data_IF_566676520455
#
_entry.id   IF_566676520455
#
_cell.length_a   1.000
_cell.length_b   1.000
_cell.length_c   1.000
_cell.angle_alpha   90.00
_cell.angle_beta   90.00
_cell.angle_gamma   90.00
#
_symmetry.space_group_name_H-M   'P 1'
#
loop_
_entity.id
_entity.type
_entity.pdbx_description
1 polymer ?
#
# COMPACT_ATOMS: atom_id res chain seq x y z
N UNK A 1 -38.39 6.97 -23.42
CA UNK A 1 -37.68 6.08 -23.52
C UNK A 1 -36.95 6.18 -22.21
N UNK A 2 -37.46 5.40 -21.40
CA UNK A 2 -36.46 5.50 -20.20
C UNK A 2 -34.93 4.73 -20.14
N UNK A 3 -34.14 5.04 -19.83
CA UNK A 3 -32.93 4.60 -19.73
C UNK A 3 -32.99 3.82 -18.39
N UNK A 4 -33.26 2.68 -18.19
CA UNK A 4 -32.94 1.63 -17.10
C UNK A 4 -31.29 2.20 -16.63
N UNK A 5 -31.33 2.83 -15.92
CA UNK A 5 -29.35 2.67 -15.59
C UNK A 5 -29.70 1.64 -14.37
N UNK A 6 -29.02 0.44 -15.28
CA UNK A 6 -28.78 -0.92 -14.83
C UNK A 6 -28.23 -0.05 -13.27
N UNK A 7 -28.51 -0.67 -12.32
CA UNK A 7 -27.82 -0.69 -11.05
C UNK A 7 -26.61 -0.86 -10.95
N UNK A 8 -25.72 0.14 -10.87
CA UNK A 8 -24.10 -0.05 -10.70
C UNK A 8 -24.09 -1.35 -10.67
N UNK A 9 -23.60 -2.44 -10.91
CA UNK A 9 -23.34 -4.02 -10.13
C UNK A 9 -22.84 -3.68 -8.90
N UNK A 10 -23.67 -3.77 -7.32
CA UNK A 10 -23.28 -3.87 -5.91
C UNK A 10 -21.78 -4.05 -5.90
N UNK A 11 -20.91 -3.29 -5.47
CA UNK A 11 -19.46 -3.93 -5.23
C UNK A 11 -19.95 -4.88 -3.99
N UNK A 12 -18.91 -6.28 -4.51
CA UNK A 12 -18.73 -7.31 -3.27
C UNK A 12 -18.11 -7.02 -2.35
N UNK A 13 -18.70 -7.03 -1.20
CA UNK A 13 -18.02 -6.84 -0.20
C UNK A 13 -16.71 -7.48 0.24
N UNK A 14 -16.12 -8.18 -0.01
CA UNK A 14 -14.31 -8.30 -0.54
C UNK A 14 -14.06 -7.63 -0.81
N UNK A 15 -14.73 -6.81 -2.16
CA UNK A 15 -13.65 -5.87 -3.11
C UNK A 15 -13.61 -4.47 -2.28
N UNK A 16 -14.93 -4.28 -1.41
CA UNK A 16 -15.28 -3.52 -0.62
C UNK A 16 -13.62 -3.65 0.53
N UNK A 17 -13.82 -4.55 0.91
CA UNK A 17 -12.57 -4.95 1.89
C UNK A 17 -11.20 -4.36 1.81
N UNK A 18 -10.77 -5.38 0.39
CA UNK A 18 -9.83 -4.18 0.07
C UNK A 18 -10.07 -3.09 -0.49
N UNK A 19 -10.63 -2.13 -0.73
CA UNK A 19 -10.58 -0.86 -0.97
C UNK A 19 -10.46 -0.23 0.47
N UNK A 20 -11.04 -0.59 1.43
CA UNK A 20 -10.98 -0.03 2.78
C UNK A 20 -9.98 -0.07 3.34
N UNK A 21 -9.20 -1.49 3.09
CA UNK A 21 -7.67 -1.89 3.82
C UNK A 21 -6.55 -1.04 3.02
N UNK A 22 -6.55 -0.98 1.37
CA UNK A 22 -5.65 -0.04 0.86
C UNK A 22 -6.21 1.23 1.18
N UNK A 23 -7.37 2.06 1.05
CA UNK A 23 -7.81 3.31 2.12
C UNK A 23 -6.96 3.64 3.31
N UNK A 24 -6.53 2.81 4.19
CA UNK A 24 -5.91 2.19 5.96
C UNK A 24 -4.42 2.48 5.21
N UNK A 25 -4.23 2.18 4.09
CA UNK A 25 -2.87 1.51 3.91
C UNK A 25 -2.39 2.95 3.44
N UNK A 26 -3.21 3.91 2.59
CA UNK A 26 -2.61 5.07 2.05
C UNK A 26 -2.56 6.08 3.25
N UNK A 27 -3.55 6.21 4.09
CA UNK A 27 -3.90 6.63 5.36
C UNK A 27 -2.52 7.23 5.91
N UNK A 28 -2.23 5.65 6.56
CA UNK A 28 -0.85 5.52 7.56
C UNK A 28 0.52 5.64 6.60
N UNK A 29 0.74 5.84 5.42
CA UNK A 29 1.57 6.16 4.26
C UNK A 29 1.65 7.68 4.44
N UNK A 30 0.56 8.41 4.21
CA UNK A 30 0.35 9.88 3.67
C UNK A 30 1.33 10.17 5.46
N UNK A 31 0.43 9.81 6.34
CA UNK A 31 1.22 9.72 7.79
C UNK A 31 2.92 9.77 8.24
N UNK A 32 3.02 9.02 7.50
CA UNK A 32 4.21 8.29 7.60
C UNK A 32 5.03 9.25 6.97
N UNK A 33 4.64 9.69 5.30
CA UNK A 33 5.58 10.62 5.10
C UNK A 33 5.75 11.80 5.52
N UNK A 34 4.57 12.36 6.27
CA UNK A 34 4.41 13.66 6.72
C UNK A 34 5.15 13.76 8.20
N UNK A 35 5.46 12.80 8.67
CA UNK A 35 6.43 12.43 9.56
C UNK A 35 7.68 12.14 9.67
N UNK A 36 8.42 11.94 8.24
CA UNK A 36 9.64 12.15 7.72
C UNK A 36 9.94 13.28 7.20
N UNK A 37 9.31 14.20 6.88
CA UNK A 37 9.90 15.38 5.98
C UNK A 37 10.59 16.24 7.28
N UNK A 38 9.79 16.24 8.54
CA UNK A 38 10.81 17.04 9.41
C UNK A 38 12.03 16.48 9.64
N UNK A 39 12.03 15.19 9.98
CA UNK A 39 13.57 14.26 9.89
C UNK A 39 14.35 14.69 8.67
N UNK A 40 14.06 15.31 7.72
CA UNK A 40 14.37 15.24 6.26
C UNK A 40 14.93 16.74 6.90
N UNK A 41 14.56 17.67 7.16
CA UNK A 41 15.04 19.17 6.89
C UNK A 41 15.90 19.31 8.21
N UNK A 42 15.90 17.89 9.29
CA UNK A 42 16.95 18.54 10.35
C UNK A 42 16.88 17.41 10.89
N UNK A 43 18.14 16.46 10.44
CA UNK A 43 18.11 15.04 10.89
C UNK A 43 19.03 15.20 12.15
N UNK A 44 20.00 16.36 11.98
CA UNK A 44 20.74 16.49 13.23
C UNK A 44 20.47 16.46 14.81
N UNK A 45 18.82 17.45 14.76
CA UNK A 45 18.08 17.27 15.90
C UNK A 45 17.52 16.09 16.62
N UNK A 46 17.21 14.94 15.62
CA UNK A 46 16.45 13.51 15.79
C UNK A 46 17.70 12.67 16.45
N UNK A 47 18.35 12.74 15.39
CA UNK A 47 19.74 11.70 15.73
C UNK A 47 20.96 11.55 16.79
N UNK A 48 20.87 13.30 17.30
CA UNK A 48 21.80 13.13 18.20
C UNK A 48 20.47 13.12 19.33
N UNK A 49 19.48 13.83 19.22
CA UNK A 49 18.64 13.26 20.93
C UNK A 49 18.66 11.60 21.39
N UNK A 50 18.74 10.73 20.00
CA UNK A 50 18.63 8.71 20.30
C UNK A 50 20.05 8.45 20.09
N UNK A 51 21.30 9.48 20.17
CA UNK A 51 22.46 9.16 21.02
C UNK A 51 22.85 8.18 19.68
N UNK A 52 22.42 7.95 18.04
CA UNK A 52 22.59 7.15 17.18
C UNK A 52 23.12 8.50 15.52
N UNK A 53 24.28 7.25 15.00
CA UNK A 53 24.93 8.71 14.11
C UNK A 53 23.95 8.24 12.69
N UNK A 54 23.82 9.92 12.24
CA UNK A 54 22.63 10.15 11.70
C UNK A 54 22.77 9.04 10.24
N UNK A 55 21.61 8.67 9.59
CA UNK A 55 22.24 7.53 7.67
C UNK A 55 22.59 8.80 6.94
N UNK A 56 23.32 8.50 6.23
CA UNK A 56 23.93 9.18 5.15
C UNK A 56 22.27 10.20 4.31
N UNK A 57 22.37 11.15 4.17
CA UNK A 57 21.80 12.08 3.67
C UNK A 57 20.95 11.46 2.39
N UNK A 58 21.38 11.22 1.20
CA UNK A 58 21.33 10.52 -0.22
C UNK A 58 20.38 9.28 0.27
N UNK A 59 20.44 8.68 1.58
CA UNK A 59 19.83 7.28 1.50
C UNK A 59 18.39 7.48 1.77
N UNK A 60 18.33 8.55 2.80
CA UNK A 60 17.29 9.00 3.43
C UNK A 60 16.60 10.09 2.63
N UNK A 61 17.06 10.56 1.92
CA UNK A 61 16.17 11.20 0.27
C UNK A 61 15.84 9.68 -0.12
N UNK A 62 16.75 8.84 -1.10
CA UNK A 62 16.36 7.64 -1.80
C UNK A 62 15.08 6.95 -0.98
N UNK A 63 14.88 6.58 0.42
CA UNK A 63 13.75 6.26 0.86
C UNK A 63 12.57 6.45 1.26
N UNK A 64 12.75 7.96 0.67
CA UNK A 64 11.57 9.14 1.45
C UNK A 64 10.98 8.86 -0.63
N UNK A 65 11.80 9.46 -1.40
CA UNK A 65 11.39 9.48 -3.06
C UNK A 65 10.35 7.84 -3.04
N UNK A 66 11.55 6.60 -2.61
CA UNK A 66 10.74 5.33 -3.33
C UNK A 66 9.39 5.13 -2.22
N UNK A 67 9.34 5.57 -1.11
CA UNK A 67 8.16 5.56 -0.45
C UNK A 67 6.97 6.04 -0.88
N UNK A 68 7.16 7.65 -1.07
CA UNK A 68 6.24 8.40 -2.26
C UNK A 68 5.83 7.77 -3.59
N UNK A 69 6.56 7.19 -3.89
CA UNK A 69 6.21 6.32 -5.20
C UNK A 69 5.66 5.45 -5.06
N UNK A 70 5.38 4.29 -4.09
CA UNK A 70 4.70 3.14 -3.42
C UNK A 70 3.08 3.79 -3.22
N UNK A 71 3.30 4.94 -2.36
CA UNK A 71 2.20 5.67 -2.35
C UNK A 71 1.11 6.04 -3.43
N UNK A 72 1.75 6.60 -3.96
CA UNK A 72 1.33 7.35 -5.74
C UNK A 72 0.87 5.75 -6.16
N UNK A 73 1.43 4.81 -6.46
CA UNK A 73 0.58 4.00 -7.24
C UNK A 73 -0.45 2.98 -6.24
N UNK A 74 -0.26 2.82 -4.77
CA UNK A 74 -1.28 2.34 -4.01
C UNK A 74 -2.43 2.93 -4.59
N UNK A 75 -2.41 4.69 -4.00
CA UNK A 75 -3.27 5.67 -4.47
C UNK A 75 -3.61 5.42 -5.75
N UNK A 76 -3.54 5.18 -6.92
CA UNK A 76 -3.67 5.40 -8.26
C UNK A 76 -4.62 3.81 -8.60
N UNK A 77 -4.17 2.65 -7.92
CA UNK A 77 -4.78 1.17 -7.68
C UNK A 77 -6.07 1.63 -7.02
N UNK A 78 -5.98 2.05 -6.13
CA UNK A 78 -7.23 2.09 -5.25
C UNK A 78 -8.26 3.06 -5.65
N UNK A 79 -7.85 3.93 -6.58
CA UNK A 79 -9.11 4.99 -7.52
C UNK A 79 -9.52 4.18 -8.67
N UNK A 80 -8.62 3.14 -9.20
CA UNK A 80 -9.54 2.20 -10.85
C UNK A 80 -10.21 1.36 -10.04
N UNK A 81 -10.04 0.84 -8.87
CA UNK A 81 -11.01 -0.25 -8.33
C UNK A 81 -12.51 -0.36 -8.49
N UNK A 82 -13.04 0.96 -8.73
CA UNK A 82 -14.97 1.34 -9.37
C UNK A 82 -14.96 0.69 -10.96
N UNK A 83 -13.56 1.23 -11.56
CA UNK A 83 -13.57 0.95 -12.96
C UNK A 83 -13.51 -0.51 -13.50
N UNK A 84 -13.43 -1.50 -12.92
CA UNK A 84 -13.57 -2.91 -12.73
C UNK A 84 -12.57 -3.76 -13.46
N UNK A 85 -11.95 -3.23 -13.74
CA UNK A 85 -10.94 -4.08 -14.72
C UNK A 85 -9.83 -5.14 -14.29
N UNK A 86 -9.44 -6.04 -15.02
CA UNK A 86 -9.15 -7.03 -14.83
C UNK A 86 -7.49 -6.69 -14.34
N UNK A 87 -6.91 -5.98 -15.15
CA UNK A 87 -5.71 -5.54 -14.84
C UNK A 87 -5.52 -4.61 -13.47
N UNK A 88 -6.69 -3.78 -12.96
CA UNK A 88 -6.54 -3.02 -11.98
C UNK A 88 -6.46 -4.08 -10.76
N UNK A 89 -7.05 -5.22 -10.90
CA UNK A 89 -6.77 -6.89 -10.04
C UNK A 89 -5.50 -7.19 -10.18
N UNK A 90 -5.10 -7.27 -11.48
CA UNK A 90 -3.76 -8.05 -11.03
C UNK A 90 -2.76 -6.88 -10.66
N UNK A 91 -2.71 -5.71 -11.21
CA UNK A 91 -2.24 -4.59 -10.35
C UNK A 91 -1.69 -4.81 -8.69
N UNK A 92 -3.02 -4.94 -8.36
CA UNK A 92 -2.51 -4.79 -6.86
C UNK A 92 -2.12 -6.01 -6.38
N UNK A 93 -2.46 -7.02 -6.83
CA UNK A 93 -2.15 -8.42 -6.31
C UNK A 93 -0.36 -8.53 -6.54
N UNK A 94 -0.23 -7.95 -7.92
CA UNK A 94 1.30 -8.15 -7.78
C UNK A 94 2.14 -6.49 -7.17
N UNK A 95 1.32 -5.91 -7.24
CA UNK A 95 1.91 -4.76 -6.16
C UNK A 95 2.04 -5.37 -4.65
N UNK A 96 1.17 -5.47 -4.07
CA UNK A 96 1.25 -5.77 -2.61
C UNK A 96 1.66 -7.29 -2.37
N UNK A 97 2.12 -8.13 -3.18
CA UNK A 97 2.97 -9.43 -3.46
C UNK A 97 4.24 -8.85 -3.53
N UNK A 98 4.52 -7.47 -4.37
CA UNK A 98 6.49 -7.45 -4.09
C UNK A 98 6.41 -6.52 -3.34
N UNK A 99 5.93 -5.97 -2.65
CA UNK A 99 5.38 -5.54 -1.30
C UNK A 99 5.74 -5.83 -0.16
N UNK A 100 5.40 -7.03 -0.29
CA UNK A 100 5.27 -7.76 0.64
C UNK A 100 6.89 -8.69 0.91
N UNK A 101 7.46 -9.08 -0.24
CA UNK A 101 9.11 -9.74 -0.49
C UNK A 101 9.85 -8.57 -0.19
N UNK A 102 9.41 -7.51 -0.55
CA UNK A 102 10.11 -5.87 0.33
C UNK A 102 10.22 -5.96 1.35
N UNK A 103 9.34 -6.17 2.60
CA UNK A 103 8.95 -6.28 3.87
C UNK A 103 9.57 -7.68 4.28
N UNK A 104 9.68 -8.73 3.76
CA UNK A 104 10.57 -9.93 4.11
C UNK A 104 11.81 -9.24 4.36
N UNK A 105 12.36 -9.01 3.42
CA UNK A 105 13.85 -8.92 3.22
C UNK A 105 14.48 -7.65 3.87
N UNK A 106 13.49 -6.53 4.17
CA UNK A 106 14.02 -5.68 4.94
C UNK A 106 14.11 -6.18 6.40
N UNK A 107 12.45 -7.13 6.91
CA UNK A 107 12.63 -7.78 8.27
C UNK A 107 14.27 -8.43 8.76
N UNK A 108 14.35 -9.40 7.43
CA UNK A 108 15.60 -10.20 7.67
C UNK A 108 17.12 -9.20 7.92
N UNK A 109 16.99 -7.89 7.13
CA UNK A 109 18.12 -7.14 7.38
C UNK A 109 17.99 -6.43 8.42
N UNK A 110 16.86 -6.09 8.92
CA UNK A 110 16.87 -5.35 10.71
C UNK A 110 16.26 -5.80 11.10
N UNK A 111 16.31 -6.96 11.40
CA UNK A 111 16.14 -8.06 12.34
C UNK A 111 14.64 -7.76 13.14
N UNK A 112 13.97 -6.83 13.05
CA UNK A 112 12.80 -6.56 12.88
C UNK A 112 11.34 -7.41 12.50
N UNK A 113 11.09 -8.20 13.29
CA UNK A 113 10.09 -9.40 12.42
C UNK A 113 8.73 -8.84 12.60
N UNK A 114 8.34 -8.22 13.58
CA UNK A 114 7.05 -7.65 14.23
C UNK A 114 6.36 -6.92 12.57
N UNK A 115 7.15 -5.90 12.32
CA UNK A 115 6.52 -4.73 11.12
C UNK A 115 6.26 -5.97 9.75
N UNK A 116 7.62 -6.69 9.83
CA UNK A 116 7.75 -7.15 8.40
C UNK A 116 6.74 -8.68 8.47
N UNK A 117 6.08 -9.46 8.93
CA UNK A 117 4.93 -10.01 9.50
C UNK A 117 4.07 -9.39 9.35
N UNK A 118 3.26 -8.26 9.91
CA UNK A 118 2.19 -7.49 10.06
C UNK A 118 2.24 -7.09 8.78
N UNK A 119 3.17 -6.68 7.44
CA UNK A 119 2.94 -6.25 6.43
C UNK A 119 2.91 -7.21 5.09
N UNK A 120 3.29 -8.38 5.50
CA UNK A 120 2.97 -9.94 4.89
C UNK A 120 1.83 -10.25 5.19
N UNK A 121 0.85 -10.68 6.35
CA UNK A 121 -0.12 -10.46 6.70
C UNK A 121 -1.43 -10.57 5.84
N UNK A 122 -1.07 -8.46 6.06
CA UNK A 122 -2.29 -8.04 5.02
C UNK A 122 -2.11 -7.77 3.74
N UNK A 123 -0.95 -7.94 3.29
CA UNK A 123 -0.96 -8.43 1.86
C UNK A 123 -1.44 -9.98 1.38
N UNK A 124 -0.84 -10.58 1.96
CA UNK A 124 -1.75 -12.16 2.16
C UNK A 124 -3.38 -12.47 1.92
N UNK A 125 -3.67 -11.27 2.78
CA UNK A 125 -5.28 -11.33 2.96
C UNK A 125 -5.83 -10.41 1.92
N UNK A 126 -5.20 -9.08 1.77
CA UNK A 126 -6.01 -8.55 0.41
C UNK A 126 -5.47 -9.46 -0.87
N UNK A 127 -4.51 -10.01 -1.24
CA UNK A 127 -4.03 -10.71 -2.32
C UNK A 127 -5.14 -12.06 -2.28
N UNK A 128 -5.95 -12.73 -0.95
CA UNK A 128 -6.55 -13.94 -0.76
C UNK A 128 -8.26 -13.27 -1.01
N UNK A 129 -8.28 -11.81 -0.84
CA UNK A 129 -10.01 -11.50 -0.84
C UNK A 129 -9.95 -11.02 -2.44
N UNK A 130 -8.97 -10.82 -3.00
CA UNK A 130 -9.26 -10.70 -4.29
C UNK A 130 -9.29 -12.03 -5.48
N UNK A 131 -8.73 -13.16 -4.86
CA UNK A 131 -8.47 -14.65 -5.33
C UNK A 131 -9.93 -15.08 -5.63
N UNK A 132 -10.86 -14.56 -4.62
CA UNK A 132 -12.45 -15.09 -4.41
C UNK A 132 -12.63 -15.11 -5.37
N UNK A 133 -14.20 -16.02 -5.95
CA UNK A 133 -14.71 -16.04 -6.91
C UNK A 133 -15.87 -14.98 -7.30
N UNK A 134 -16.32 -13.87 -6.24
CA UNK A 134 -16.94 -12.97 -6.10
C UNK A 134 -15.97 -11.48 -6.54
N UNK A 135 -14.74 -11.50 -6.30
CA UNK A 135 -14.01 -10.35 -6.83
C UNK A 135 -13.28 -10.36 -8.10
N UNK A 136 -13.24 -12.15 -9.04
CA UNK A 136 -12.86 -12.39 -9.93
C UNK A 136 -13.78 -11.58 -11.05
N UNK A 137 -14.86 -12.06 -11.03
CA UNK A 137 -16.35 -11.67 -11.38
C UNK A 137 -16.44 -10.19 -11.77
N UNK A 138 -16.29 -9.12 -10.67
CA UNK A 138 -16.24 -7.92 -10.12
C UNK A 138 -15.50 -7.10 -11.32
N UNK A 139 -13.96 -7.83 -11.22
CA UNK A 139 -12.96 -6.97 -12.12
C UNK A 139 -12.50 -7.84 -13.22
N UNK A 140 -13.84 -8.89 -14.22
CA UNK A 140 -13.93 -9.12 -15.20
C UNK A 140 -15.52 -8.75 -16.07
N UNK A 141 -16.15 -7.43 -15.45
CA UNK A 141 -16.95 -7.03 -15.87
C UNK A 141 -17.12 -5.62 -16.41
#
# INVERSE_FOLDING_TARGET
>A
MAQNHAPNPAMPGQVRAVQVLMWIGVAFGVIALVLTLPLLLSPGSAFQAAGVEPPPMGALWGLTILSAIFLVAELILVLRIPRRQASTRTGIIVFFGLSAVVALVNAALSKSFAGGVFSVVVAAVIIGLLMSAPAKEYFSA
#
